data_IF_944272088987
#
_entry.id   IF_944272088987
#
_cell.length_a   1.000
_cell.length_b   1.000
_cell.length_c   1.000
_cell.angle_alpha   90.00
_cell.angle_beta   90.00
_cell.angle_gamma   90.00
#
_symmetry.space_group_name_H-M   'P 1'
#
loop_
_entity.id
_entity.type
_entity.pdbx_description
1 polymer ?
#
# COMPACT_ATOMS: atom_id res chain seq x y z
N UNK A 1 -30.47 21.64 11.23
CA UNK A 1 -29.20 21.43 12.22
C UNK A 1 -28.58 22.31 12.70
N UNK A 2 -28.00 22.18 14.40
CA UNK A 2 -27.90 23.09 15.16
C UNK A 2 -25.88 23.20 14.73
N UNK A 3 -25.90 24.45 14.44
CA UNK A 3 -24.40 24.93 14.16
C UNK A 3 -23.27 23.56 15.38
N UNK A 4 -22.54 22.45 14.70
CA UNK A 4 -21.53 21.99 15.67
C UNK A 4 -20.96 23.18 15.72
N UNK A 5 -20.28 22.94 17.29
CA UNK A 5 -19.28 24.10 17.75
C UNK A 5 -17.79 23.39 18.07
N UNK A 6 -16.61 23.87 17.58
CA UNK A 6 -15.22 23.11 17.18
C UNK A 6 -14.84 23.23 18.45
N UNK A 7 -14.48 22.02 19.15
CA UNK A 7 -13.56 22.22 20.27
C UNK A 7 -12.92 22.85 20.56
N UNK A 8 -12.54 23.47 21.70
CA UNK A 8 -11.45 24.22 21.84
C UNK A 8 -9.99 23.40 22.04
N UNK A 9 -9.06 23.88 22.24
CA UNK A 9 -7.81 23.20 22.86
C UNK A 9 -7.87 22.66 24.04
N UNK A 10 -8.49 23.16 25.02
CA UNK A 10 -8.50 22.36 26.57
C UNK A 10 -9.45 21.21 26.47
N UNK A 11 -10.60 21.61 25.91
CA UNK A 11 -11.81 20.64 25.31
C UNK A 11 -11.23 19.31 24.57
N UNK A 12 -10.22 19.46 23.55
CA UNK A 12 -9.83 18.69 23.08
C UNK A 12 -8.79 17.67 23.51
N UNK A 13 -8.13 18.01 24.52
CA UNK A 13 -6.93 17.60 25.43
C UNK A 13 -7.60 16.58 26.68
N UNK A 14 -8.73 17.11 27.06
CA UNK A 14 -9.93 16.35 27.79
C UNK A 14 -10.11 15.39 27.37
N UNK A 15 -10.61 15.29 26.39
CA UNK A 15 -11.65 14.31 26.22
C UNK A 15 -10.21 12.97 25.51
N UNK A 16 -9.16 13.76 25.19
CA UNK A 16 -7.96 12.26 24.66
C UNK A 16 -7.34 11.54 25.86
N UNK A 17 -7.30 12.52 26.85
CA UNK A 17 -6.83 12.05 27.78
C UNK A 17 -7.94 11.30 28.69
N UNK A 18 -9.19 11.74 28.57
CA UNK A 18 -10.52 10.22 28.94
C UNK A 18 -10.01 9.11 28.05
N UNK A 19 -10.02 9.24 26.59
CA UNK A 19 -10.05 8.19 25.92
C UNK A 19 -8.86 7.02 26.64
N UNK A 20 -7.44 8.10 26.81
CA UNK A 20 -6.22 7.35 26.81
C UNK A 20 -6.64 6.40 28.69
N UNK A 21 -6.96 7.59 29.63
CA UNK A 21 -7.22 6.40 31.01
C UNK A 21 -8.79 5.44 31.08
N UNK A 22 -9.70 5.98 30.12
CA UNK A 22 -10.98 4.92 29.98
C UNK A 22 -11.02 4.34 29.68
N UNK A 23 -10.23 4.61 28.13
CA UNK A 23 -10.48 3.45 26.83
C UNK A 23 -11.92 3.69 26.09
N UNK A 24 -12.68 2.31 25.94
CA UNK A 24 -14.02 2.11 25.58
C UNK A 24 -14.68 3.29 26.21
N UNK A 25 -14.84 3.11 27.62
CA UNK A 25 -15.95 4.02 28.53
C UNK A 25 -16.15 5.27 28.35
N UNK A 26 -14.77 5.83 27.85
CA UNK A 26 -14.75 7.43 27.40
C UNK A 26 -15.79 7.32 26.32
N UNK A 27 -15.97 6.91 25.76
CA UNK A 27 -17.10 6.99 24.22
C UNK A 27 -18.85 6.70 24.53
N UNK A 28 -18.66 6.18 26.18
CA UNK A 28 -20.30 6.22 26.88
C UNK A 28 -20.37 7.24 27.35
N UNK A 29 -19.56 7.99 27.13
CA UNK A 29 -20.33 9.30 27.85
C UNK A 29 -20.85 10.42 26.78
N UNK A 30 -21.57 11.74 27.17
CA UNK A 30 -21.50 13.09 26.51
C UNK A 30 -20.63 13.18 25.96
N UNK A 31 -19.46 13.25 26.30
CA UNK A 31 -18.86 14.17 25.97
C UNK A 31 -17.91 13.13 24.85
N UNK A 32 -17.43 11.39 24.81
CA UNK A 32 -17.28 10.59 24.21
C UNK A 32 -18.52 10.90 22.90
N UNK A 33 -19.87 10.97 23.17
CA UNK A 33 -20.62 11.31 22.05
C UNK A 33 -20.23 12.29 20.90
N UNK A 34 -20.09 13.42 22.01
CA UNK A 34 -19.64 14.77 21.10
C UNK A 34 -18.28 14.59 20.41
N UNK A 35 -17.38 14.26 20.71
CA UNK A 35 -16.59 13.92 20.10
C UNK A 35 -16.36 12.98 19.04
N UNK A 36 -16.94 12.44 18.75
CA UNK A 36 -17.78 11.21 17.70
C UNK A 36 -18.24 12.63 16.82
N UNK A 37 -19.57 13.23 17.28
CA UNK A 37 -19.97 14.86 15.75
C UNK A 37 -18.86 15.38 15.90
N UNK A 38 -17.78 15.46 16.53
CA UNK A 38 -16.46 16.43 15.83
C UNK A 38 -15.94 15.87 15.17
N UNK A 39 -15.83 14.64 15.26
CA UNK A 39 -15.47 13.75 13.77
C UNK A 39 -16.21 13.88 12.62
N UNK A 40 -17.17 13.65 12.20
CA UNK A 40 -18.07 13.63 11.25
C UNK A 40 -18.14 14.86 10.98
N UNK A 41 -18.24 16.29 11.86
CA UNK A 41 -18.29 17.38 10.99
C UNK A 41 -16.97 18.16 10.87
N UNK A 42 -15.96 17.85 11.71
CA UNK A 42 -14.99 18.40 11.18
C UNK A 42 -13.51 17.51 10.28
N UNK A 43 -13.49 16.52 10.45
CA UNK A 43 -12.55 15.20 10.35
C UNK A 43 -12.71 14.72 8.97
N UNK A 44 -13.98 13.67 8.89
CA UNK A 44 -14.26 13.19 8.44
C UNK A 44 -14.66 13.23 6.71
N UNK A 45 -14.60 14.71 6.48
CA UNK A 45 -14.56 14.99 4.79
C UNK A 45 -13.09 15.26 4.36
N UNK A 46 -12.38 15.63 5.54
CA UNK A 46 -11.27 16.10 5.01
C UNK A 46 -9.96 14.92 4.61
N UNK A 47 -10.32 13.55 5.49
CA UNK A 47 -9.84 12.74 5.63
C UNK A 47 -10.32 11.52 4.58
N UNK A 48 -11.16 11.84 4.17
CA UNK A 48 -12.17 10.93 2.69
C UNK A 48 -11.68 11.83 1.62
N UNK A 49 -11.47 13.37 1.52
CA UNK A 49 -10.49 13.70 0.57
C UNK A 49 -9.37 13.30 0.27
N UNK A 50 -8.67 13.40 1.55
CA UNK A 50 -7.02 12.81 1.15
C UNK A 50 -6.82 10.92 0.83
N UNK A 51 -8.21 10.41 1.34
CA UNK A 51 -8.51 9.48 0.94
C UNK A 51 -8.21 8.97 -0.74
N UNK A 52 -9.03 9.62 -1.39
CA UNK A 52 -9.80 9.87 -2.64
C UNK A 52 -7.98 9.79 -3.20
N UNK A 53 -7.52 11.20 -3.14
CA UNK A 53 -6.18 11.52 -3.33
C UNK A 53 -5.68 10.32 -3.99
N UNK A 54 -5.17 9.39 -2.63
CA UNK A 54 -4.27 8.20 -2.69
C UNK A 54 -5.43 7.39 -3.93
N UNK A 55 -5.82 7.08 -3.99
CA UNK A 55 -7.08 6.15 -5.06
C UNK A 55 -7.65 5.08 -4.40
N UNK A 56 -8.00 5.41 -3.17
CA UNK A 56 -9.45 4.92 -2.41
C UNK A 56 -10.45 5.15 -1.80
N UNK A 57 -11.17 4.49 -1.99
CA UNK A 57 -12.73 5.40 -1.81
C UNK A 57 -12.84 4.71 -0.14
N UNK A 58 -13.34 5.37 0.86
CA UNK A 58 -13.88 5.21 2.30
C UNK A 58 -14.87 5.81 2.57
N UNK A 59 -15.85 5.26 3.45
CA UNK A 59 -16.91 5.60 4.01
C UNK A 59 -16.69 6.73 5.40
N UNK A 60 -17.45 7.57 5.12
CA UNK A 60 -17.68 8.19 6.62
C UNK A 60 -17.74 7.38 7.80
N UNK A 61 -18.38 6.07 8.40
CA UNK A 61 -18.46 5.21 9.32
C UNK A 61 -16.90 4.58 9.01
N UNK A 62 -16.36 4.37 8.49
CA UNK A 62 -15.54 3.32 8.67
C UNK A 62 -13.83 4.61 9.08
N UNK A 63 -14.13 5.59 8.24
CA UNK A 63 -13.02 6.37 8.36
C UNK A 63 -13.17 6.74 10.87
N UNK A 64 -14.40 7.40 11.25
CA UNK A 64 -14.51 7.03 12.57
C UNK A 64 -14.03 5.37 12.84
N UNK A 65 -14.59 4.65 12.74
CA UNK A 65 -14.00 3.25 13.04
C UNK A 65 -12.59 3.00 13.35
N UNK A 66 -11.64 3.58 12.28
CA UNK A 66 -10.39 3.43 12.18
C UNK A 66 -9.89 4.22 13.07
N UNK A 67 -10.21 5.86 13.20
CA UNK A 67 -9.81 6.19 14.06
C UNK A 67 -9.88 6.16 15.55
N UNK A 68 -11.08 5.39 15.96
CA UNK A 68 -11.30 5.13 17.04
C UNK A 68 -10.69 3.75 17.49
N UNK A 69 -10.67 3.03 16.59
CA UNK A 69 -9.63 1.38 16.95
C UNK A 69 -8.44 2.09 17.53
N UNK A 70 -7.82 2.95 16.46
CA UNK A 70 -6.26 3.10 16.80
C UNK A 70 -6.38 4.39 18.00
N UNK A 71 -7.07 4.92 18.04
CA UNK A 71 -6.72 5.45 19.68
C UNK A 71 -6.96 4.82 20.73
N UNK A 72 -7.93 3.58 20.92
CA UNK A 72 -8.32 2.56 21.59
C UNK A 72 -6.94 1.43 21.28
N UNK A 73 -5.67 1.76 20.15
CA UNK A 73 -5.09 0.41 20.34
C UNK A 73 -4.10 0.69 21.68
N UNK A 74 -3.88 1.17 22.55
CA UNK A 74 -3.37 1.66 23.87
C UNK A 74 -3.53 0.38 24.31
N UNK A 75 -4.66 -0.18 24.84
CA UNK A 75 -4.39 -1.63 25.36
C UNK A 75 -4.00 -2.82 24.69
N UNK A 76 -3.82 -2.82 23.73
CA UNK A 76 -2.65 -4.05 22.66
C UNK A 76 -1.26 -3.50 22.79
N UNK A 77 -0.99 -2.26 22.66
CA UNK A 77 0.41 -1.68 22.90
C UNK A 77 0.35 -0.83 24.12
N UNK A 78 0.65 -1.21 25.27
CA UNK A 78 1.04 0.27 26.74
C UNK A 78 1.90 1.30 26.33
N UNK A 79 2.87 0.92 25.56
CA UNK A 79 3.88 1.71 25.39
C UNK A 79 4.02 2.75 24.28
N UNK A 80 2.70 2.40 23.17
CA UNK A 80 2.29 3.57 22.51
C UNK A 80 0.54 3.95 22.76
N UNK A 81 0.56 4.86 23.38
CA UNK A 81 -0.74 5.70 23.89
C UNK A 81 -0.66 7.19 22.90
N UNK A 82 -1.39 6.55 22.06
CA UNK A 82 -1.69 7.61 20.71
C UNK A 82 -2.56 8.83 20.69
N UNK A 83 -3.71 8.93 22.05
CA UNK A 83 -4.28 9.60 22.87
C UNK A 83 -3.67 10.69 23.96
N UNK A 84 -2.78 9.88 24.59
CA UNK A 84 -1.85 10.73 25.38
C UNK A 84 -1.14 11.61 24.52
N UNK A 85 -0.27 11.19 23.61
CA UNK A 85 0.40 11.94 22.44
C UNK A 85 -0.44 13.31 21.75
N UNK A 86 -1.80 12.54 21.63
CA UNK A 86 -2.74 13.83 20.87
C UNK A 86 -2.97 15.34 22.59
N UNK A 87 -2.95 14.34 23.19
CA UNK A 87 -3.21 15.06 24.63
C UNK A 87 -2.37 15.99 25.24
N UNK A 88 -1.04 15.80 24.89
CA UNK A 88 0.30 16.53 24.86
C UNK A 88 0.63 17.13 23.99
N UNK A 89 0.03 17.17 22.44
CA UNK A 89 1.12 17.97 21.91
C UNK A 89 0.40 20.06 21.82
N UNK A 90 1.16 20.29 21.59
CA UNK A 90 0.84 21.99 21.62
C UNK A 90 -0.32 22.35 20.90
N UNK A 91 -0.66 21.43 19.68
CA UNK A 91 -1.70 21.73 18.50
C UNK A 91 -2.20 20.67 18.69
N UNK A 92 -3.52 20.21 19.61
CA UNK A 92 -4.10 18.83 19.89
C UNK A 92 -4.50 18.38 18.74
N UNK A 93 -5.78 19.65 18.13
CA UNK A 93 -6.09 19.06 16.89
C UNK A 93 -5.78 18.45 15.48
N UNK A 94 -4.52 19.68 15.12
CA UNK A 94 -3.79 19.67 14.05
C UNK A 94 -2.78 18.38 14.06
N UNK A 95 -2.01 17.77 15.24
CA UNK A 95 -1.75 16.75 15.79
C UNK A 95 -2.40 15.58 15.08
N UNK A 96 -3.86 15.39 15.83
CA UNK A 96 -4.36 14.54 15.64
C UNK A 96 -5.09 14.41 14.28
N UNK A 97 -5.10 15.57 13.66
CA UNK A 97 -5.10 15.24 12.48
C UNK A 97 -3.95 14.45 11.38
N UNK A 98 -3.10 14.79 11.52
CA UNK A 98 -1.64 14.38 10.81
C UNK A 98 -1.78 12.85 11.21
N UNK A 99 -1.96 12.83 12.98
CA UNK A 99 -2.11 11.47 12.57
C UNK A 99 -2.96 10.38 11.95
N UNK A 100 -4.23 11.18 12.07
CA UNK A 100 -5.20 10.53 11.64
C UNK A 100 -5.09 9.96 10.14
N UNK A 101 -4.14 11.11 9.78
CA UNK A 101 -3.64 10.52 8.19
C UNK A 101 -3.08 9.66 7.98
N UNK A 102 -1.59 9.86 8.44
CA UNK A 102 -0.86 8.50 9.38
C UNK A 102 -1.66 7.27 9.19
N UNK A 103 -2.81 6.84 9.76
CA UNK A 103 -3.56 6.13 10.30
C UNK A 103 -4.40 5.61 9.04
N UNK A 104 -5.23 6.30 8.16
CA UNK A 104 -5.29 6.11 6.80
C UNK A 104 -5.14 5.40 5.74
N UNK A 105 -3.03 5.99 6.28
CA UNK A 105 -2.14 5.84 5.12
C UNK A 105 -1.43 4.07 5.15
N UNK A 106 -1.92 3.87 6.32
CA UNK A 106 -1.68 1.90 6.98
C UNK A 106 -2.87 1.75 6.30
N UNK A 107 -3.17 1.97 6.48
CA UNK A 107 -4.96 1.02 6.02
C UNK A 107 -5.33 1.11 4.15
N UNK A 108 -4.79 2.04 3.62
CA UNK A 108 -4.57 2.20 2.01
C UNK A 108 -3.58 0.96 1.55
N UNK A 109 -2.88 0.73 2.35
CA UNK A 109 -1.59 -0.25 2.29
C UNK A 109 -2.56 -2.37 2.19
N UNK A 110 -3.39 -2.07 3.01
CA UNK A 110 -4.74 -3.47 3.03
C UNK A 110 -5.56 -3.23 2.98
N UNK A 111 -6.28 -2.04 2.03
CA UNK A 111 -7.66 -2.11 1.28
C UNK A 111 -7.29 -1.91 0.27
N UNK A 112 -6.77 -2.99 -0.60
CA UNK A 112 -6.46 -2.64 -2.08
C UNK A 112 -7.87 -3.16 -2.46
N UNK A 113 -8.72 -2.02 -3.04
CA UNK A 113 -9.73 -2.18 -3.92
C UNK A 113 -10.77 -2.63 -2.71
N UNK A 114 -12.39 -1.43 -2.56
CA UNK A 114 -13.08 -1.88 -1.50
C UNK A 114 -14.02 -3.26 -2.42
N UNK A 115 -14.12 -4.36 -2.13
CA UNK A 115 -15.16 -5.53 -2.92
C UNK A 115 -16.46 -4.98 -3.06
N UNK A 116 -16.89 -3.85 -2.13
CA UNK A 116 -18.32 -3.82 -1.99
C UNK A 116 -19.03 -2.42 -3.29
N UNK A 117 -18.45 -2.68 -4.54
CA UNK A 117 -19.32 -2.47 -5.93
C UNK A 117 -19.41 -3.90 -6.23
N UNK A 118 -18.99 -4.88 -5.93
CA UNK A 118 -19.19 -5.99 -7.00
C UNK A 118 -20.46 -6.60 -6.12
N UNK A 119 -21.77 -6.35 -6.51
CA UNK A 119 -23.08 -6.80 -6.52
C UNK A 119 -22.99 -8.59 -6.61
N UNK A 120 -23.37 -9.40 -5.25
CA UNK A 120 -23.20 -10.55 -5.64
C UNK A 120 -24.22 -11.08 -6.52
N UNK A 121 -24.78 -10.85 -7.03
CA UNK A 121 -25.81 -11.15 -8.19
C UNK A 121 -24.84 -12.14 -9.60
N UNK A 122 -23.96 -11.72 -10.04
CA UNK A 122 -23.59 -11.70 -11.38
C UNK A 122 -21.97 -12.65 -11.57
N UNK A 123 -22.05 -13.69 -10.86
CA UNK A 123 -20.86 -15.31 -10.89
C UNK A 123 -21.65 -16.04 -11.53
N UNK A 124 -22.44 -15.94 -12.40
CA UNK A 124 -22.82 -16.73 -13.54
C UNK A 124 -22.98 -16.25 -15.22
N UNK A 125 -22.34 -15.37 -15.47
CA UNK A 125 -21.83 -15.41 -16.47
C UNK A 125 -19.93 -14.61 -16.93
N UNK A 126 -19.05 -15.80 -16.72
CA UNK A 126 -17.82 -15.56 -17.03
C UNK A 126 -17.95 -15.32 -18.50
N UNK A 127 -18.04 -14.24 -19.26
CA UNK A 127 -17.86 -14.56 -20.69
C UNK A 127 -18.08 -12.72 -21.13
N UNK A 128 -17.03 -12.62 -21.12
CA UNK A 128 -16.46 -10.94 -22.58
C UNK A 128 -17.37 -9.79 -22.06
N UNK A 129 -16.56 -9.03 -21.63
CA UNK A 129 -16.06 -7.57 -22.16
C UNK A 129 -17.06 -6.62 -21.31
N UNK A 130 -16.58 -6.16 -20.50
CA UNK A 130 -16.28 -4.47 -19.76
C UNK A 130 -15.21 -4.46 -19.80
N UNK A 131 -14.36 -3.20 -20.83
CA UNK A 131 -12.89 -2.57 -20.23
C UNK A 131 -13.53 -1.32 -19.49
N UNK A 132 -13.45 -1.86 -18.15
CA UNK A 132 -13.62 -0.35 -17.21
C UNK A 132 -12.20 0.94 -17.44
N UNK A 133 -12.52 1.70 -17.93
CA UNK A 133 -11.82 2.98 -18.59
C UNK A 133 -11.30 3.77 -17.78
N UNK A 134 -10.72 3.21 -17.10
CA UNK A 134 -9.48 3.72 -15.90
C UNK A 134 -7.96 4.61 -16.95
N UNK A 135 -8.28 4.31 -17.96
CA UNK A 135 -7.25 4.45 -19.02
C UNK A 135 -5.57 3.64 -18.24
N UNK A 136 -5.88 2.53 -17.55
CA UNK A 136 -4.56 1.39 -17.34
C UNK A 136 -4.40 0.35 -18.02
N UNK A 137 -3.05 -0.06 -18.14
CA UNK A 137 -3.27 -1.18 -18.92
C UNK A 137 -3.58 -2.36 -18.08
N UNK A 138 -3.92 -3.39 -18.70
CA UNK A 138 -4.74 -4.91 -17.86
C UNK A 138 -3.04 -5.46 -17.73
N UNK A 139 -3.58 -6.05 -16.26
CA UNK A 139 -1.86 -6.30 -15.36
C UNK A 139 -1.43 -7.38 -16.45
N UNK A 140 -2.15 -8.39 -16.77
CA UNK A 140 -2.08 -9.32 -17.78
C UNK A 140 -1.00 -8.73 -18.76
N UNK A 141 -1.16 -7.91 -19.23
CA UNK A 141 -0.89 -7.00 -20.36
C UNK A 141 0.35 -6.32 -19.90
N UNK A 142 0.49 -6.17 -18.85
CA UNK A 142 1.71 -5.19 -18.03
C UNK A 142 2.75 -6.83 -17.59
N UNK A 143 2.65 -7.70 -17.47
CA UNK A 143 3.52 -8.79 -17.11
C UNK A 143 4.11 -8.90 -18.52
N UNK A 144 3.46 -9.15 -19.37
CA UNK A 144 3.47 -10.03 -20.59
C UNK A 144 4.55 -8.50 -21.40
N UNK A 145 4.28 -7.25 -21.37
CA UNK A 145 5.14 -6.06 -21.52
C UNK A 145 6.27 -6.08 -20.98
N UNK A 146 6.28 -5.88 -19.71
CA UNK A 146 7.71 -5.89 -18.74
C UNK A 146 8.72 -7.25 -18.99
N UNK A 147 7.58 -8.41 -19.62
CA UNK A 147 8.39 -9.97 -19.92
C UNK A 147 9.05 -9.63 -20.91
N UNK A 148 8.73 -8.89 -22.58
CA UNK A 148 9.17 -8.47 -23.59
C UNK A 148 10.17 -7.90 -23.51
N UNK A 149 10.64 -7.07 -22.36
CA UNK A 149 11.46 -6.26 -22.29
C UNK A 149 12.80 -6.95 -21.55
N UNK A 150 11.82 -7.57 -20.65
CA UNK A 150 13.12 -8.40 -19.86
C UNK A 150 13.81 -9.64 -21.21
N UNK A 151 12.90 -10.25 -21.25
CA UNK A 151 13.24 -11.36 -22.14
C UNK A 151 14.57 -11.43 -23.01
N UNK A 152 14.56 -9.85 -23.31
CA UNK A 152 15.41 -9.60 -25.12
C UNK A 152 16.66 -9.19 -23.94
N UNK A 153 17.22 -9.32 -22.62
CA UNK A 153 18.97 -9.07 -21.91
C UNK A 153 18.75 -10.45 -20.66
N UNK A 154 18.17 -11.59 -20.92
CA UNK A 154 18.35 -12.87 -20.42
C UNK A 154 18.36 -13.84 -21.34
N UNK A 155 18.65 -14.87 -21.14
CA UNK A 155 18.74 -16.26 -21.53
C UNK A 155 17.36 -17.00 -21.52
N UNK A 156 17.17 -17.23 -22.78
CA UNK A 156 15.58 -18.32 -22.88
C UNK A 156 15.38 -19.27 -22.20
N UNK A 157 16.49 -20.05 -21.35
CA UNK A 157 16.22 -20.96 -20.32
C UNK A 157 15.48 -20.48 -19.03
N UNK A 158 15.83 -18.86 -19.04
CA UNK A 158 15.09 -18.37 -17.99
C UNK A 158 13.45 -17.86 -17.85
N UNK A 159 13.21 -17.74 -19.15
CA UNK A 159 12.13 -17.02 -20.12
C UNK A 159 10.72 -17.38 -18.98
N UNK A 160 10.42 -18.98 -19.11
CA UNK A 160 9.48 -19.43 -18.14
C UNK A 160 9.28 -18.74 -16.39
N UNK A 161 10.24 -18.96 -15.78
CA UNK A 161 10.57 -18.81 -14.61
C UNK A 161 10.44 -17.45 -14.28
N UNK A 162 10.69 -16.43 -15.54
CA UNK A 162 10.80 -15.02 -14.95
C UNK A 162 9.68 -14.59 -15.64
N UNK A 163 9.12 -15.03 -15.99
CA UNK A 163 7.65 -14.79 -16.32
C UNK A 163 6.61 -15.12 -15.59
N UNK A 164 6.75 -16.25 -14.95
CA UNK A 164 6.26 -16.90 -13.81
C UNK A 164 6.24 -15.83 -12.30
N UNK A 165 7.65 -15.47 -12.11
CA UNK A 165 7.78 -14.47 -10.92
C UNK A 165 7.06 -12.63 -11.38
N UNK A 166 7.26 -12.76 -12.85
CA UNK A 166 6.61 -11.59 -12.83
C UNK A 166 5.13 -11.36 -12.47
N UNK A 167 4.33 -12.74 -12.92
CA UNK A 167 2.52 -12.72 -12.62
C UNK A 167 2.84 -12.45 -10.98
N UNK A 168 3.22 -13.32 -10.67
CA UNK A 168 3.81 -13.47 -8.33
C UNK A 168 3.90 -12.14 -8.36
N UNK A 169 4.30 -11.47 -8.71
CA UNK A 169 5.08 -9.87 -8.53
C UNK A 169 3.88 -9.33 -8.54
N UNK A 170 3.46 -8.79 -10.19
CA UNK A 170 1.55 -8.86 -9.83
C UNK A 170 0.76 -8.85 -9.14
N UNK A 171 0.78 -9.93 -8.93
CA UNK A 171 -0.23 -10.60 -8.25
C UNK A 171 -0.16 -9.97 -6.81
N UNK A 172 0.95 -9.91 -5.92
CA UNK A 172 1.42 -9.78 -5.06
C UNK A 172 2.10 -8.33 -4.72
N UNK A 173 1.70 -6.90 -5.11
CA UNK A 173 2.06 -5.71 -4.71
C UNK A 173 2.14 -5.24 -3.64
N UNK A 174 3.95 -5.33 -2.96
CA UNK A 174 4.49 -4.37 -1.80
C UNK A 174 3.28 -4.22 -0.83
N UNK A 175 2.75 -4.90 0.41
CA UNK A 175 2.02 -4.26 1.00
C UNK A 175 2.99 -3.29 2.21
N UNK A 176 3.99 -3.78 2.64
CA UNK A 176 4.71 -3.07 3.39
C UNK A 176 6.21 -2.87 2.90
N UNK A 177 7.23 -2.01 3.31
CA UNK A 177 8.36 -1.71 3.21
C UNK A 177 8.81 -3.14 4.12
N UNK A 178 8.79 -3.14 5.51
CA UNK A 178 9.29 -4.22 6.08
C UNK A 178 9.27 -5.54 5.59
N UNK A 179 8.54 -6.14 5.01
CA UNK A 179 8.50 -7.52 4.88
C UNK A 179 9.15 -7.50 3.84
N UNK A 180 10.25 -6.87 3.07
CA UNK A 180 10.70 -6.92 1.90
C UNK A 180 11.57 -8.33 1.60
N UNK A 181 12.37 -8.98 2.70
CA UNK A 181 12.99 -10.02 2.75
C UNK A 181 11.66 -11.49 2.72
N UNK A 182 10.53 -11.20 3.87
CA UNK A 182 9.92 -12.77 3.57
C UNK A 182 8.64 -12.74 1.94
N UNK A 183 8.73 -11.31 1.66
CA UNK A 183 8.56 -11.46 -0.28
C UNK A 183 9.36 -11.95 -0.92
N UNK A 184 10.23 -11.69 -0.71
CA UNK A 184 11.53 -11.96 -1.57
C UNK A 184 11.79 -13.97 -1.38
N UNK A 185 11.44 -14.01 0.14
CA UNK A 185 11.66 -15.32 0.34
C UNK A 185 10.93 -16.52 -0.36
N UNK A 186 9.26 -16.19 -0.22
CA UNK A 186 8.33 -16.31 -1.07
C UNK A 186 8.19 -16.05 -2.52
N UNK A 187 8.56 -15.17 -3.23
CA UNK A 187 9.05 -15.24 -4.40
C UNK A 187 10.03 -16.37 -4.91
N UNK A 188 11.09 -16.64 -4.58
CA UNK A 188 11.96 -17.70 -4.48
C UNK A 188 11.38 -19.20 -4.15
N UNK A 189 10.64 -19.24 -3.10
CA UNK A 189 9.69 -20.50 -3.38
C UNK A 189 9.01 -20.65 -4.47
N UNK A 190 8.50 -19.79 -5.52
CA UNK A 190 7.82 -20.14 -6.49
C UNK A 190 9.02 -20.71 -7.63
N UNK A 191 9.57 -19.63 -7.57
CA UNK A 191 10.38 -19.81 -8.62
C UNK A 191 12.06 -20.13 -8.45
N UNK A 192 12.58 -21.61 -7.77
CA UNK A 192 13.53 -21.99 -7.34
C UNK A 192 14.84 -22.63 -8.08
N UNK A 193 14.38 -22.68 -9.32
CA UNK A 193 15.32 -22.35 -10.54
C UNK A 193 15.94 -21.36 -10.61
N UNK A 194 15.79 -20.07 -9.68
CA UNK A 194 16.38 -18.51 -9.92
C UNK A 194 17.39 -19.09 -8.79
N UNK A 195 18.48 -18.00 -8.99
CA UNK A 195 19.14 -17.62 -7.11
C UNK A 195 18.46 -16.79 -6.92
N UNK A 196 18.89 -16.27 -5.55
CA UNK A 196 18.14 -15.10 -4.73
C UNK A 196 18.54 -14.35 -5.47
N UNK A 197 20.28 -13.83 -5.84
CA UNK A 197 20.33 -12.43 -6.54
C UNK A 197 19.17 -12.96 -7.92
N UNK A 198 18.83 -13.54 -8.63
CA UNK A 198 18.50 -13.23 -10.09
C UNK A 198 17.04 -13.08 -9.79
N UNK A 199 16.41 -13.73 -8.47
CA UNK A 199 14.92 -13.37 -7.83
C UNK A 199 15.16 -11.80 -7.52
N UNK A 200 16.02 -11.61 -6.81
CA UNK A 200 16.09 -10.03 -6.05
C UNK A 200 16.11 -9.38 -7.35
N UNK A 201 16.95 -9.43 -8.68
CA UNK A 201 16.94 -8.94 -9.74
C UNK A 201 16.14 -8.52 -10.47
N UNK A 202 15.03 -9.16 -10.64
CA UNK A 202 13.78 -9.41 -11.21
C UNK A 202 12.69 -8.42 -10.36
N UNK A 203 12.66 -8.92 -9.01
CA UNK A 203 11.60 -7.86 -8.19
C UNK A 203 11.96 -6.50 -8.42
N UNK A 204 13.83 -6.24 -8.57
CA UNK A 204 13.85 -4.74 -8.66
C UNK A 204 14.05 -4.39 -10.09
N UNK A 205 13.82 -4.87 -11.02
CA UNK A 205 13.31 -4.07 -12.58
C UNK A 205 11.47 -4.11 -12.39
N UNK A 206 11.33 -4.89 -12.04
CA UNK A 206 9.65 -5.22 -12.16
C UNK A 206 8.94 -3.79 -11.43
N UNK A 207 9.28 -4.05 -9.94
CA UNK A 207 8.89 -2.92 -8.97
C UNK A 207 9.65 -1.35 -8.99
N UNK A 208 10.26 -1.47 -9.85
CA UNK A 208 11.67 -0.27 -9.57
C UNK A 208 12.78 -0.53 -8.39
N UNK A 209 14.00 0.36 -7.97
CA UNK A 209 15.02 0.23 -7.73
C UNK A 209 14.78 1.78 -5.99
N UNK A 210 15.33 1.71 -4.99
CA UNK A 210 15.32 2.95 -3.83
C UNK A 210 16.56 3.36 -4.65
N UNK A 211 16.59 4.28 -4.28
CA UNK A 211 15.42 5.29 -4.25
C UNK A 211 14.36 6.18 -4.99
N UNK A 212 14.73 5.92 -5.67
CA UNK A 212 13.79 5.89 -7.13
C UNK A 212 12.88 4.79 -7.47
N UNK A 213 12.42 4.18 -6.81
CA UNK A 213 11.37 3.29 -7.06
C UNK A 213 10.51 3.60 -8.41
N UNK A 214 9.97 4.61 -8.34
CA UNK A 214 8.52 5.04 -8.81
C UNK A 214 9.53 5.53 -10.55
N UNK A 215 10.49 5.73 -10.60
CA UNK A 215 11.34 6.26 -12.04
C UNK A 215 12.09 5.23 -12.63
N UNK A 216 11.99 3.88 -12.18
CA UNK A 216 12.51 2.41 -12.48
C UNK A 216 11.73 1.86 -12.70
N UNK A 217 10.18 1.64 -12.21
CA UNK A 217 9.58 0.61 -12.11
C UNK A 217 9.18 0.13 -13.49
N UNK A 218 9.40 -1.03 -14.28
CA UNK A 218 8.98 -1.30 -15.43
C UNK A 218 7.21 -1.19 -15.16
N UNK A 219 6.70 -2.41 -14.50
CA UNK A 219 5.16 -2.31 -14.17
C UNK A 219 4.31 -1.55 -14.04
N UNK A 220 5.52 -0.27 -12.84
CA UNK A 220 4.93 0.81 -12.56
C UNK A 220 4.19 1.98 -13.83
N UNK A 221 5.64 1.74 -15.08
CA UNK A 221 5.26 2.66 -15.75
C UNK A 221 4.44 1.73 -17.45
N UNK A 222 4.35 0.92 -17.26
CA UNK A 222 3.05 0.26 -18.24
C UNK A 222 2.40 0.05 -17.60
N UNK A 223 1.86 -0.19 -16.40
CA UNK A 223 0.53 -0.03 -15.87
C UNK A 223 -0.03 1.32 -16.54
N UNK A 224 0.64 2.66 -16.42
CA UNK A 224 0.36 4.09 -16.80
C UNK A 224 0.24 4.03 -18.48
N UNK A 225 1.22 4.05 -19.18
CA UNK A 225 1.55 3.71 -20.53
C UNK A 225 2.17 2.50 -21.33
N UNK A 226 0.84 1.77 -21.66
CA UNK A 226 1.50 0.49 -22.85
C UNK A 226 2.49 0.29 -23.61
N UNK A 227 2.81 1.99 -24.11
CA UNK A 227 3.08 2.19 -25.47
C UNK A 227 4.70 2.69 -24.80
N UNK A 228 4.81 3.09 -23.78
CA UNK A 228 5.99 2.83 -23.18
C UNK A 228 7.37 2.38 -23.72
N UNK A 229 8.35 2.99 -23.87
CA UNK A 229 9.60 2.69 -24.64
C UNK A 229 10.61 2.91 -23.78
N UNK A 230 11.61 1.76 -22.90
CA UNK A 230 12.61 2.15 -22.11
C UNK A 230 13.96 2.78 -23.11
N UNK A 231 13.88 2.63 -24.01
CA UNK A 231 15.25 3.55 -24.47
C UNK A 231 14.86 4.71 -24.90
N UNK A 232 13.28 5.76 -24.51
CA UNK A 232 13.25 7.11 -24.22
C UNK A 232 13.61 7.58 -22.85
N UNK A 233 13.72 6.51 -21.96
CA UNK A 233 13.52 7.02 -20.74
C UNK A 233 15.08 6.23 -20.23
N UNK A 234 15.87 7.24 -19.72
CA UNK A 234 17.20 6.97 -19.26
C UNK A 234 17.78 6.24 -18.04
N UNK A 235 16.74 6.72 -17.01
CA UNK A 235 16.44 5.59 -16.04
C UNK A 235 16.16 4.32 -15.76
N UNK A 236 14.80 3.85 -16.90
CA UNK A 236 14.29 2.52 -17.35
C UNK A 236 15.38 2.15 -18.19
N UNK A 237 16.23 2.70 -18.91
CA UNK A 237 17.22 2.24 -19.11
C UNK A 237 18.54 1.67 -18.89
N UNK A 238 19.14 2.68 -17.70
CA UNK A 238 20.04 2.09 -16.65
C UNK A 238 19.76 1.40 -15.39
N UNK A 239 18.35 0.94 -15.19
CA UNK A 239 17.64 0.31 -14.66
C UNK A 239 17.79 -1.65 -15.31
N UNK A 240 17.16 -1.27 -16.59
CA UNK A 240 17.18 -2.71 -17.60
C UNK A 240 19.07 -3.34 -17.62
N UNK A 241 20.01 -2.45 -17.64
CA UNK A 241 21.37 -2.66 -17.75
C UNK A 241 21.85 -3.16 -16.97
N UNK A 242 21.58 -2.53 -15.35
CA UNK A 242 21.86 -3.19 -13.95
C UNK A 242 20.79 -4.40 -13.58
N UNK A 243 20.39 -4.58 -13.97
CA UNK A 243 19.12 -5.76 -13.98
C UNK A 243 19.69 -6.87 -14.86
N UNK A 244 20.06 -6.77 -15.92
CA UNK A 244 21.00 -7.34 -17.25
C UNK A 244 22.17 -8.07 -16.66
N UNK A 245 23.11 -6.97 -15.76
CA UNK A 245 24.40 -7.08 -15.24
C UNK A 245 24.21 -8.27 -14.17
N UNK A 246 23.28 -7.72 -12.78
CA UNK A 246 22.84 -8.39 -11.66
C UNK A 246 22.51 -9.97 -11.91
N UNK A 247 21.44 -10.13 -12.62
CA UNK A 247 20.97 -11.14 -13.31
C UNK A 247 21.90 -12.35 -13.56
N UNK A 248 22.99 -11.76 -14.39
CA UNK A 248 23.85 -12.82 -15.25
C UNK A 248 24.83 -12.64 -13.91
N UNK A 249 24.92 -12.05 -13.02
CA UNK A 249 25.82 -12.13 -11.83
C UNK A 249 25.67 -13.66 -10.97
N UNK A 250 24.16 -13.24 -10.72
CA UNK A 250 23.53 -14.44 -9.97
C UNK A 250 23.41 -15.44 -10.87
N UNK A 251 24.05 -16.05 -11.68
CA UNK A 251 23.75 -17.35 -12.51
C UNK A 251 24.75 -18.48 -11.44
N UNK A 252 25.88 -17.93 -11.03
CA UNK A 252 26.40 -18.73 -9.85
C UNK A 252 26.04 -18.56 -8.11
N UNK A 253 25.42 -17.99 -8.35
CA UNK A 253 24.48 -17.47 -7.25
C UNK A 253 23.56 -18.67 -6.06
N UNK A 254 23.14 -18.42 -4.85
CA UNK A 254 22.64 -19.30 -4.51
C UNK A 254 21.53 -19.62 -4.76
N UNK A 255 20.73 -20.75 -4.67
CA UNK A 255 19.62 -21.34 -4.50
C UNK A 255 18.99 -21.91 -3.50
N UNK A 256 19.71 -22.36 -2.26
CA UNK A 256 19.72 -22.41 -1.26
C UNK A 256 18.51 -21.43 -0.06
N UNK A 257 17.36 -21.63 0.05
CA UNK A 257 16.94 -21.02 0.56
C UNK A 257 16.92 -20.43 2.27
N UNK A 258 17.92 -21.87 3.15
CA UNK A 258 18.87 -21.26 3.96
C UNK A 258 19.98 -19.93 3.61
N UNK A 259 19.70 -19.50 2.70
CA UNK A 259 21.26 -18.53 2.40
C UNK A 259 20.47 -16.97 2.92
N UNK A 260 19.09 -16.64 2.88
CA UNK A 260 18.10 -15.38 2.92
C UNK A 260 18.93 -14.65 4.39
N UNK A 261 19.57 -14.80 4.91
CA UNK A 261 20.33 -14.46 6.15
C UNK A 261 20.31 -12.76 6.01
#
# INVERSE_FOLDING_TARGET
MAKVEKFSNWRTRAIFTEIADSGVDAFETAEGAAFIEQLHAYQVAQLREAARDWGYAISAEETVQIIIANLLSTRKNPERCPARYIAAAAEPWAYFHTTAIGWLQKEWGIRGAPLEHVGYAEYTNLCTTDGDAHGLTPLEDVVDLTFGIVAQVIDSRHHSAVRELLYWIAANPPQRLSYDVDDRVAAHRLCPSLSIEQVIAVIKIARGSRPNTAATSLMGQFLLDDSFRVSESGSHYRALTSFKNAFRAGETGSRMLTDWV
#
